data_IF_168287111554
#
_entry.id   IF_168287111554
#
_cell.length_a   1.000
_cell.length_b   1.000
_cell.length_c   1.000
_cell.angle_alpha   90.00
_cell.angle_beta   90.00
_cell.angle_gamma   90.00
#
_symmetry.space_group_name_H-M   'P 1'
#
loop_
_entity.id
_entity.type
_entity.pdbx_description
1 polymer ?
#
# COMPACT_ATOMS: atom_id res chain seq x y z
N UNK A 1 4.52 -14.22 -6.02
CA UNK A 1 3.87 -13.10 -6.83
C UNK A 1 3.59 -11.89 -5.22
N UNK A 2 4.06 -10.90 -5.51
CA UNK A 2 3.92 -9.81 -4.35
C UNK A 2 2.14 -9.67 -4.67
N UNK A 3 1.38 -8.79 -3.54
CA UNK A 3 0.11 -9.21 -3.15
C UNK A 3 -0.09 -7.22 -2.75
N UNK A 4 -0.32 -6.63 -3.04
CA UNK A 4 -0.76 -4.74 -3.23
C UNK A 4 -1.96 -4.71 -2.90
N UNK A 5 -2.64 -4.22 -1.95
CA UNK A 5 -3.78 -3.73 -1.42
C UNK A 5 -4.21 -2.18 -1.64
N UNK A 6 -4.74 -1.63 -2.59
CA UNK A 6 -5.42 0.08 -2.47
C UNK A 6 -6.54 0.13 -1.97
N UNK A 7 -6.64 0.59 -0.86
CA UNK A 7 -7.68 1.12 0.33
C UNK A 7 -7.30 3.08 0.50
N UNK A 8 -7.13 3.90 -0.57
CA UNK A 8 -6.89 4.95 -0.52
C UNK A 8 -8.62 5.71 -0.82
N UNK A 9 -8.48 6.97 -0.36
CA UNK A 9 -10.14 7.54 -1.11
C UNK A 9 -9.31 9.04 -1.44
N UNK A 10 -9.99 9.75 -2.79
CA UNK A 10 -11.13 9.11 -3.10
C UNK A 10 -11.36 7.61 -3.72
N UNK A 11 -12.30 7.42 -4.53
CA UNK A 11 -12.42 6.22 -5.25
C UNK A 11 -11.64 6.06 -6.81
N UNK A 12 -12.00 7.69 -7.16
CA UNK A 12 -10.81 7.53 -7.70
C UNK A 12 -9.30 7.43 -8.19
N UNK A 13 -9.02 7.73 -7.18
CA UNK A 13 -7.66 7.89 -6.90
C UNK A 13 -6.88 6.48 -6.32
N UNK A 14 -7.83 5.62 -5.77
CA UNK A 14 -7.40 4.07 -5.76
C UNK A 14 -7.42 3.22 -6.95
N UNK A 15 -8.32 4.00 -8.36
CA UNK A 15 -7.96 2.97 -9.35
C UNK A 15 -7.10 3.61 -10.26
N UNK A 16 -6.70 5.23 -10.22
CA UNK A 16 -5.23 5.50 -10.72
C UNK A 16 -4.25 4.69 -10.50
N UNK A 17 -4.25 4.56 -9.17
CA UNK A 17 -2.80 3.82 -8.25
C UNK A 17 -2.87 2.78 -8.77
N UNK A 18 -3.81 2.17 -8.92
CA UNK A 18 -4.07 0.58 -9.25
C UNK A 18 -3.70 -0.04 -10.44
N UNK A 19 -4.25 1.32 -11.56
CA UNK A 19 -4.00 1.09 -12.80
C UNK A 19 -2.58 1.43 -13.23
N UNK A 20 -2.01 2.24 -12.46
CA UNK A 20 -0.43 2.31 -12.82
C UNK A 20 0.39 1.22 -12.26
N UNK A 21 0.37 0.86 -11.09
CA UNK A 21 1.06 -0.18 -10.52
C UNK A 21 0.73 -1.79 -11.53
N UNK A 22 -0.46 -2.11 -12.01
CA UNK A 22 -0.84 -3.27 -13.10
C UNK A 22 0.22 -2.92 -14.44
N UNK A 23 0.33 -1.77 -14.57
CA UNK A 23 0.92 -1.58 -16.10
C UNK A 23 2.28 -1.41 -15.84
N UNK A 24 2.97 -0.66 -14.75
CA UNK A 24 3.94 -0.71 -15.14
C UNK A 24 5.15 -2.00 -13.73
N UNK A 25 4.12 -3.16 -12.92
CA UNK A 25 4.67 -4.07 -12.68
C UNK A 25 3.85 -5.69 -12.90
N UNK A 26 3.37 -5.34 -14.11
CA UNK A 26 2.39 -6.42 -14.15
C UNK A 26 3.05 -8.02 -13.47
N UNK A 27 3.74 -8.13 -12.84
CA UNK A 27 4.05 -9.57 -11.64
C UNK A 27 3.44 -9.37 -10.66
N UNK A 28 3.18 -8.13 -9.94
CA UNK A 28 1.98 -7.85 -9.21
C UNK A 28 0.88 -8.19 -9.18
N UNK A 29 0.20 -8.56 -7.48
CA UNK A 29 -1.44 -8.74 -7.82
C UNK A 29 -1.77 -7.98 -7.41
N UNK A 30 -2.95 -6.72 -7.57
CA UNK A 30 -2.96 -5.92 -6.92
C UNK A 30 -4.73 -5.63 -6.68
N UNK A 31 -5.57 -5.40 -5.90
CA UNK A 31 -6.81 -5.80 -5.65
C UNK A 31 -7.28 -4.26 -5.03
N UNK A 32 -7.94 -3.83 -4.76
CA UNK A 32 -8.50 -2.60 -4.64
C UNK A 32 -9.64 -2.94 -3.57
N UNK A 33 -9.94 -1.84 -2.31
CA UNK A 33 -10.88 -2.08 -1.46
C UNK A 33 -10.74 -0.88 -1.15
N UNK A 34 -12.80 -0.91 -0.90
CA UNK A 34 -13.17 0.52 -0.03
C UNK A 34 -12.81 0.40 1.55
N UNK A 35 -12.50 1.52 2.41
CA UNK A 35 -11.75 1.40 3.54
C UNK A 35 -12.71 0.37 4.48
N UNK A 36 -14.19 0.76 4.43
CA UNK A 36 -14.92 -0.59 5.18
C UNK A 36 -14.86 -2.19 4.86
N UNK A 37 -14.11 -2.22 3.52
CA UNK A 37 -13.90 -3.63 3.38
C UNK A 37 -12.34 -4.32 3.32
N UNK A 38 -11.41 -3.06 3.77
CA UNK A 38 -9.93 -3.21 3.57
C UNK A 38 -9.75 -4.38 4.70
N UNK A 39 -10.31 -4.25 6.36
CA UNK A 39 -10.06 -5.42 6.92
C UNK A 39 -10.18 -6.72 6.85
N UNK A 40 -10.85 -6.66 6.33
CA UNK A 40 -11.95 -7.86 5.53
C UNK A 40 -10.73 -8.39 4.90
N UNK A 41 -10.02 -7.60 3.33
CA UNK A 41 -9.28 -8.21 2.27
C UNK A 41 -8.20 -8.36 3.25
N UNK A 42 -7.45 -7.49 3.92
CA UNK A 42 -6.38 -8.26 5.11
C UNK A 42 -6.17 -9.26 5.62
N UNK A 43 -7.23 -9.37 6.06
CA UNK A 43 -7.59 -11.01 6.83
C UNK A 43 -7.48 -11.91 5.04
N UNK A 44 -8.10 -11.89 4.10
CA UNK A 44 -8.06 -13.14 3.08
C UNK A 44 -6.84 -13.03 2.17
N UNK A 45 -6.69 -11.73 1.58
CA UNK A 45 -5.63 -11.35 0.48
C UNK A 45 -4.35 -11.49 1.09
N UNK A 46 -4.22 -10.96 2.45
CA UNK A 46 -3.39 -11.28 2.73
C UNK A 46 -1.76 -10.12 1.98
N UNK A 47 -2.13 -9.20 1.84
CA UNK A 47 -0.98 -8.24 0.88
C UNK A 47 0.24 -7.93 1.55
N UNK A 48 1.43 -7.96 0.88
CA UNK A 48 2.82 -7.54 0.88
C UNK A 48 2.80 -6.34 1.07
N UNK A 49 1.94 -5.11 0.26
CA UNK A 49 2.15 -4.11 0.52
C UNK A 49 0.73 -3.60 0.31
N UNK A 50 0.39 -2.31 1.17
CA UNK A 50 -0.44 -1.91 1.85
C UNK A 50 -0.64 -0.39 1.74
N UNK A 51 -1.59 0.35 0.66
CA UNK A 51 -1.37 1.81 0.57
C UNK A 51 -2.92 2.19 1.26
N UNK A 52 -2.80 2.94 2.28
CA UNK A 52 -4.28 2.97 2.95
C UNK A 52 -4.05 4.92 3.64
N UNK A 53 -4.90 5.38 3.53
CA UNK A 53 -5.25 6.68 4.41
C UNK A 53 -5.04 6.90 5.74
N UNK A 54 -4.32 7.61 6.48
CA UNK A 54 -4.12 7.80 8.25
C UNK A 54 -5.59 8.17 8.96
N UNK A 55 -6.57 8.44 8.28
CA UNK A 55 -7.94 8.65 8.86
C UNK A 55 -8.56 7.04 8.12
N UNK A 56 -8.37 6.16 7.83
CA UNK A 56 -9.35 5.09 6.99
C UNK A 56 -9.97 4.40 8.39
N UNK A 57 -9.81 4.37 9.28
CA UNK A 57 -10.18 3.91 10.54
C UNK A 57 -10.13 2.09 10.69
N UNK A 58 -8.87 1.93 9.95
CA UNK A 58 -8.06 0.38 10.07
C UNK A 58 -7.47 0.06 11.10
N UNK A 59 -7.84 -1.15 11.86
CA UNK A 59 -7.51 -1.33 13.11
C UNK A 59 -5.81 -1.77 12.96
N UNK A 60 -4.98 -1.19 13.91
CA UNK A 60 -3.48 -1.00 13.85
C UNK A 60 -3.22 -2.37 14.30
N UNK A 61 -3.95 -3.71 14.74
CA UNK A 61 -3.41 -5.05 14.42
C UNK A 61 -3.23 -5.12 13.48
N UNK A 62 -4.68 -5.09 12.71
CA UNK A 62 -4.49 -5.76 11.12
C UNK A 62 -3.63 -4.91 10.62
N UNK A 63 -3.13 -3.85 10.37
CA UNK A 63 -2.22 -3.43 9.75
C UNK A 63 -1.00 -3.40 9.96
N UNK A 64 -0.76 -3.67 11.26
CA UNK A 64 1.02 -3.97 11.89
C UNK A 64 1.22 -5.49 11.47
N UNK A 65 0.38 -6.42 11.08
CA UNK A 65 0.56 -7.76 10.42
C UNK A 65 1.38 -7.61 9.11
N UNK A 66 1.06 -6.24 8.26
CA UNK A 66 0.95 -6.06 6.81
C UNK A 66 2.76 -5.35 6.74
N UNK A 67 3.92 -5.99 5.88
CA UNK A 67 5.11 -5.67 5.99
C UNK A 67 5.46 -4.54 5.17
N UNK A 68 4.70 -4.11 4.65
CA UNK A 68 5.28 -2.92 3.53
C UNK A 68 3.74 -1.91 3.35
N UNK A 69 3.86 -0.65 4.21
CA UNK A 69 2.69 0.13 4.38
C UNK A 69 2.94 1.54 3.98
N UNK A 70 2.23 2.16 2.89
CA UNK A 70 2.18 3.28 2.88
C UNK A 70 0.99 4.21 3.35
N UNK A 71 0.66 5.08 4.13
CA UNK A 71 0.05 5.87 4.45
C UNK A 71 -0.30 7.27 3.91
N UNK A 72 -1.14 7.60 3.29
CA UNK A 72 -1.28 8.62 2.46
C UNK A 72 -2.10 9.77 3.49
N UNK A 73 -1.34 10.80 4.25
CA UNK A 73 -2.08 11.87 4.98
C UNK A 73 -3.04 12.58 4.11
N UNK A 74 -3.75 12.77 4.55
CA UNK A 74 -5.24 13.22 4.23
C UNK A 74 -5.29 14.55 3.95
N UNK A 75 -4.68 15.43 4.81
CA UNK A 75 -5.25 16.79 4.93
C UNK A 75 -3.84 17.45 4.22
N UNK A 76 -3.00 17.36 3.83
CA UNK A 76 -2.21 18.00 2.82
C UNK A 76 -1.42 17.46 1.63
N UNK A 77 -2.22 17.20 0.95
CA UNK A 77 -1.83 16.48 -0.20
C UNK A 77 -1.36 15.46 -0.50
N UNK A 78 -0.09 14.85 -0.81
CA UNK A 78 0.22 13.73 -1.24
C UNK A 78 1.30 13.28 -0.01
N UNK A 79 1.60 13.71 1.09
CA UNK A 79 2.57 13.45 2.07
C UNK A 79 2.36 12.18 2.52
N UNK A 80 2.78 10.94 2.49
CA UNK A 80 3.07 9.87 2.51
C UNK A 80 4.04 9.56 4.23
N UNK A 81 3.39 8.26 5.00
CA UNK A 81 4.37 7.71 5.90
C UNK A 81 4.60 6.50 5.47
N UNK A 82 5.71 5.91 5.04
CA UNK A 82 6.21 4.76 4.46
C UNK A 82 6.80 4.36 5.51
N UNK A 83 5.98 2.79 5.91
CA UNK A 83 6.94 2.01 6.82
C UNK A 83 7.47 0.60 5.54
N UNK A 84 8.14 0.07 5.87
CA UNK A 84 9.01 -1.11 5.18
C UNK A 84 9.66 -0.99 6.17
N UNK A 85 9.02 -2.76 6.45
CA UNK A 85 9.20 -3.54 7.38
C UNK A 85 9.99 -2.98 8.80
N UNK A 86 9.26 -2.05 9.19
CA UNK A 86 9.54 -1.49 10.40
C UNK A 86 10.53 -0.20 10.24
N UNK A 87 11.23 0.06 9.48
CA UNK A 87 11.86 1.15 9.12
C UNK A 87 10.67 2.44 8.46
N UNK A 88 10.75 3.27 9.34
CA UNK A 88 9.49 4.29 8.70
C UNK A 88 10.47 5.51 8.59
N UNK A 89 9.63 5.91 7.05
CA UNK A 89 10.03 7.32 6.73
C UNK A 89 9.36 8.02 5.90
N UNK A 90 8.91 9.43 5.58
CA UNK A 90 8.31 10.05 5.09
C UNK A 90 9.04 10.71 3.23
N UNK A 91 7.66 10.84 2.82
CA UNK A 91 7.49 11.59 1.59
C UNK A 91 6.62 12.62 1.02
N UNK A 92 7.36 13.96 1.01
CA UNK A 92 6.16 14.79 0.72
C UNK A 92 6.00 14.92 -0.74
N UNK A 93 4.66 14.98 -1.16
CA UNK A 93 4.28 15.05 -2.57
C UNK A 93 4.56 13.71 -3.44
N UNK A 94 4.42 12.63 -2.94
CA UNK A 94 4.74 11.68 -3.45
C UNK A 94 4.04 10.87 -4.82
N UNK A 95 5.12 10.93 -5.74
CA UNK A 95 5.04 10.34 -6.94
C UNK A 95 4.89 9.30 -7.24
N UNK A 96 4.04 9.18 -8.44
CA UNK A 96 3.69 7.36 -8.95
C UNK A 96 5.61 6.60 -8.83
N UNK A 97 6.43 7.17 -9.44
CA UNK A 97 7.62 6.94 -9.64
C UNK A 97 7.87 6.42 -7.93
N UNK A 98 7.93 7.29 -7.12
CA UNK A 98 8.51 7.20 -5.73
C UNK A 98 7.42 5.56 -5.47
N UNK A 99 6.27 5.50 -5.22
CA UNK A 99 5.51 4.77 -5.04
C UNK A 99 5.56 3.40 -5.85
N UNK A 100 6.11 3.23 -7.10
CA UNK A 100 6.73 2.40 -7.54
C UNK A 100 8.12 1.67 -7.13
N UNK A 101 8.97 2.53 -6.48
CA UNK A 101 10.06 2.09 -6.02
C UNK A 101 9.63 1.16 -4.65
N UNK A 102 8.63 1.92 -4.08
CA UNK A 102 8.06 1.29 -2.46
C UNK A 102 7.74 -0.48 -2.97
N UNK A 103 6.67 -0.71 -4.10
CA UNK A 103 6.63 -2.03 -4.74
C UNK A 103 7.69 -2.61 -5.05
N UNK A 104 8.41 -1.77 -5.42
CA UNK A 104 9.66 -2.87 -5.65
C UNK A 104 10.58 -3.30 -4.43
N UNK A 105 10.75 -2.78 -3.70
CA UNK A 105 10.90 -2.86 -2.07
C UNK A 105 10.01 -3.71 -1.61
N UNK A 106 8.93 -3.83 -1.79
CA UNK A 106 7.77 -5.20 -0.92
C UNK A 106 8.56 -6.60 -2.10
N UNK A 107 8.85 -6.46 -3.14
CA UNK A 107 8.72 -7.44 -4.25
C UNK A 107 10.13 -7.74 -3.75
N UNK A 108 10.98 -7.06 -3.11
CA UNK A 108 12.49 -7.90 -2.69
C UNK A 108 12.17 -7.97 -1.52
N UNK A 109 11.70 -8.05 -0.78
CA UNK A 109 11.65 -8.14 0.63
C UNK A 109 10.60 -9.74 0.66
N UNK A 110 9.76 -9.52 -0.13
CA UNK A 110 9.21 -11.53 -0.45
C UNK A 110 9.72 -11.90 -0.99
N UNK A 111 10.84 -11.65 -2.32
CA UNK A 111 11.44 -12.82 -2.55
C UNK A 111 13.08 -12.89 -1.85
N UNK A 112 13.43 -12.48 -0.49
CA UNK A 112 14.24 -12.89 0.34
C UNK A 112 13.48 -12.70 1.81
N UNK A 113 12.11 -13.16 2.12
CA UNK A 113 11.59 -12.78 3.09
C UNK A 113 11.98 -14.52 3.77
N UNK A 114 11.79 -14.43 5.16
CA UNK A 114 12.02 -16.07 5.64
C UNK A 114 10.86 -16.54 4.94
N UNK A 115 11.33 -16.81 3.93
CA UNK A 115 10.09 -17.52 3.71
C UNK A 115 8.78 -17.76 4.55
#
# INVERSE_FOLDING_TARGET
MVRVLISVTPRMYRQAIALSIRRQRPGCEVNIAAPEDAERELATFRPHLLVHNDNGGLNREAVAGVRCRVEVQYSDGMDAVINVDGAVSRAGDMSTEELLQIVDLAISLADHGPG
#
